data_IF_462801496228
#
_entry.id   IF_462801496228
#
_cell.length_a   1.000
_cell.length_b   1.000
_cell.length_c   1.000
_cell.angle_alpha   90.00
_cell.angle_beta   90.00
_cell.angle_gamma   90.00
#
_symmetry.space_group_name_H-M   'P 1'
#
loop_
_entity.id
_entity.type
_entity.pdbx_description
1 polymer ?
#
# COMPACT_ATOMS: atom_id res chain seq x y z
N UNK A 1 30.80 -1.13 47.54
CA UNK A 1 31.04 -1.37 45.94
C UNK A 1 32.90 -2.27 46.00
N UNK A 2 33.71 -1.33 46.65
CA UNK A 2 35.16 -1.00 46.46
C UNK A 2 36.02 -2.65 46.66
N UNK A 3 35.61 -3.45 47.22
CA UNK A 3 36.12 -4.84 47.64
C UNK A 3 36.08 -5.92 46.75
N UNK A 4 34.64 -5.88 45.79
CA UNK A 4 34.54 -7.09 44.43
C UNK A 4 35.26 -6.38 43.57
N UNK A 5 35.48 -4.89 43.35
CA UNK A 5 36.87 -4.61 42.15
C UNK A 5 37.78 -4.44 42.43
N UNK A 6 38.28 -4.77 43.89
CA UNK A 6 39.65 -5.21 43.92
C UNK A 6 39.97 -6.10 44.15
N UNK A 7 39.05 -7.46 44.40
CA UNK A 7 39.56 -8.96 44.16
C UNK A 7 39.11 -9.24 42.84
N UNK A 8 38.41 -8.68 41.74
CA UNK A 8 38.26 -8.63 40.79
C UNK A 8 39.57 -8.32 39.68
N UNK A 9 40.23 -7.07 40.19
CA UNK A 9 41.98 -6.60 39.87
C UNK A 9 42.82 -7.69 40.23
N UNK A 10 42.55 -8.03 41.22
CA UNK A 10 44.05 -9.03 41.46
C UNK A 10 43.70 -10.52 40.51
N UNK A 11 42.27 -11.24 40.85
CA UNK A 11 42.08 -11.89 39.68
C UNK A 11 42.79 -12.19 38.54
N UNK A 12 42.09 -10.70 37.92
CA UNK A 12 42.76 -10.28 36.21
C UNK A 12 44.25 -9.98 35.88
N UNK A 13 44.87 -9.47 37.33
CA UNK A 13 46.36 -9.67 36.85
C UNK A 13 47.19 -10.48 37.31
N UNK A 14 46.73 -11.92 38.03
CA UNK A 14 47.27 -13.38 38.00
C UNK A 14 46.79 -13.99 37.12
N UNK A 15 46.07 -14.09 36.17
CA UNK A 15 45.72 -14.26 34.74
C UNK A 15 46.92 -14.48 33.91
N UNK A 16 47.71 -15.92 33.15
CA UNK A 16 48.37 -15.59 32.37
C UNK A 16 47.53 -14.98 31.34
N UNK A 17 48.69 -13.77 30.31
CA UNK A 17 48.49 -13.31 29.29
C UNK A 17 47.46 -13.90 28.22
N UNK A 18 47.93 -15.29 27.85
CA UNK A 18 47.15 -15.83 27.08
C UNK A 18 45.65 -15.82 27.46
N UNK A 19 45.74 -16.33 28.90
CA UNK A 19 44.17 -16.54 28.84
C UNK A 19 43.09 -15.74 28.79
N UNK A 20 43.61 -14.64 29.27
CA UNK A 20 42.91 -13.13 29.09
C UNK A 20 42.59 -12.29 27.05
N UNK A 21 44.00 -13.04 26.54
CA UNK A 21 43.77 -13.16 25.17
C UNK A 21 42.65 -13.83 24.54
N UNK A 22 43.19 -14.82 25.18
CA UNK A 22 41.78 -16.32 24.59
C UNK A 22 40.52 -15.74 25.00
N UNK A 23 40.19 -15.46 25.84
CA UNK A 23 38.42 -15.03 26.55
C UNK A 23 37.89 -13.40 25.92
N UNK A 24 38.85 -12.57 25.98
CA UNK A 24 38.74 -11.53 24.30
C UNK A 24 38.55 -12.12 23.33
N UNK A 25 38.82 -12.80 22.49
CA UNK A 25 38.57 -13.21 21.57
C UNK A 25 37.43 -14.26 21.74
N UNK A 26 37.04 -14.74 22.28
CA UNK A 26 36.33 -15.99 22.51
C UNK A 26 34.91 -14.57 22.41
N UNK A 27 35.21 -13.58 23.64
CA UNK A 27 33.89 -12.68 23.60
C UNK A 27 33.43 -11.89 22.47
N UNK A 28 34.79 -11.40 21.76
CA UNK A 28 34.70 -11.18 20.09
C UNK A 28 33.71 -11.76 18.92
N UNK A 29 34.10 -12.95 18.64
CA UNK A 29 33.32 -14.17 18.44
C UNK A 29 32.17 -14.20 18.63
N UNK A 30 31.83 -13.99 19.77
CA UNK A 30 30.29 -14.17 20.37
C UNK A 30 29.60 -13.19 20.40
N UNK A 31 29.86 -12.03 19.95
CA UNK A 31 29.52 -10.88 19.92
C UNK A 31 29.33 -10.58 18.39
N UNK A 32 30.08 -11.48 17.42
CA UNK A 32 29.82 -11.20 16.17
C UNK A 32 29.13 -12.10 15.40
N UNK A 33 28.84 -13.14 16.10
CA UNK A 33 28.10 -14.84 15.82
C UNK A 33 27.04 -14.35 15.82
N UNK A 34 26.82 -13.24 17.34
CA UNK A 34 25.37 -13.05 17.50
C UNK A 34 24.72 -11.56 16.57
N UNK A 35 25.58 -10.92 16.68
CA UNK A 35 25.11 -10.18 15.15
C UNK A 35 25.03 -10.08 13.90
N UNK A 36 25.66 -11.51 13.57
CA UNK A 36 25.35 -11.97 12.16
C UNK A 36 24.25 -12.72 12.27
N UNK A 37 24.16 -13.59 13.31
CA UNK A 37 22.49 -14.51 13.56
C UNK A 37 21.73 -13.59 13.78
N UNK A 38 21.53 -12.64 14.26
CA UNK A 38 20.22 -11.37 14.22
C UNK A 38 20.40 -10.60 12.90
N UNK A 39 21.11 -10.51 12.34
CA UNK A 39 20.81 -9.69 10.90
C UNK A 39 20.62 -10.67 9.69
N UNK A 40 20.79 -12.30 9.97
CA UNK A 40 20.02 -13.49 8.62
C UNK A 40 18.82 -13.29 9.23
N UNK A 41 18.51 -13.43 10.42
CA UNK A 41 16.67 -13.54 11.40
C UNK A 41 16.02 -12.50 11.00
N UNK A 42 17.24 -10.99 11.02
CA UNK A 42 16.04 -9.86 10.39
C UNK A 42 15.88 -9.91 8.99
N UNK A 43 16.58 -10.37 8.77
CA UNK A 43 16.40 -10.54 6.45
C UNK A 43 15.38 -11.22 6.47
N UNK A 44 15.82 -12.54 6.86
CA UNK A 44 14.68 -14.00 6.79
C UNK A 44 13.42 -13.30 7.06
N UNK A 45 12.79 -12.94 8.07
CA UNK A 45 11.74 -12.37 8.96
C UNK A 45 11.26 -11.35 7.74
N UNK A 46 11.83 -10.58 7.89
CA UNK A 46 11.53 -9.78 5.85
C UNK A 46 10.97 -9.76 4.83
N UNK A 47 11.81 -11.28 4.45
CA UNK A 47 11.74 -11.81 3.31
C UNK A 47 10.03 -12.52 3.04
N UNK A 48 9.82 -13.08 5.07
CA UNK A 48 8.77 -14.18 4.58
C UNK A 48 7.22 -12.96 5.03
N UNK A 49 7.93 -11.58 5.81
CA UNK A 49 6.81 -10.96 5.74
C UNK A 49 6.67 -10.51 4.41
N UNK A 50 6.97 -10.20 3.27
CA UNK A 50 6.95 -9.96 1.90
C UNK A 50 6.42 -10.68 1.30
N UNK A 51 6.81 -12.20 1.48
CA UNK A 51 6.20 -13.45 0.46
C UNK A 51 5.08 -13.30 1.26
N UNK A 52 4.65 -13.66 2.26
CA UNK A 52 3.59 -13.41 2.90
C UNK A 52 2.32 -12.25 2.73
N UNK A 53 2.58 -10.77 2.59
CA UNK A 53 2.30 -10.28 2.01
C UNK A 53 1.94 -9.99 0.51
N UNK A 54 2.57 -10.58 -0.16
CA UNK A 54 2.62 -10.65 -1.56
C UNK A 54 1.28 -11.77 -1.55
N UNK A 55 1.36 -13.13 -1.01
CA UNK A 55 0.49 -14.13 -1.11
C UNK A 55 -0.68 -13.84 -0.66
N UNK A 56 -1.15 -13.02 0.42
CA UNK A 56 -2.43 -12.44 1.02
C UNK A 56 -3.06 -11.62 0.10
N UNK A 57 -2.37 -11.57 -1.22
CA UNK A 57 -3.01 -10.15 -2.38
C UNK A 57 -3.63 -11.56 -3.45
N UNK A 58 -4.51 -11.01 -4.05
CA UNK A 58 -5.34 -11.71 -5.12
C UNK A 58 -5.40 -10.15 -6.27
N UNK A 59 -4.94 -10.69 -6.98
CA UNK A 59 -4.80 -9.03 -8.23
C UNK A 59 -6.05 -9.28 -9.31
N UNK A 60 -7.22 -8.12 -8.75
CA UNK A 60 -8.37 -8.65 -9.52
C UNK A 60 -8.38 -7.47 -10.77
N UNK A 61 -8.83 -8.12 -11.94
CA UNK A 61 -8.88 -7.29 -12.94
C UNK A 61 -10.49 -6.96 -13.61
N UNK A 62 -10.90 -5.44 -13.46
CA UNK A 62 -12.04 -5.24 -13.76
C UNK A 62 -12.10 -4.69 -15.55
N UNK A 63 -13.32 -4.38 -15.41
CA UNK A 63 -13.11 -3.93 -17.09
C UNK A 63 -15.06 -3.05 -16.61
N UNK A 64 -14.73 -1.92 -17.16
CA UNK A 64 -16.10 -1.06 -17.11
C UNK A 64 -16.24 -0.12 -18.17
N UNK A 65 -17.63 0.04 -18.84
CA UNK A 65 -18.16 0.58 -20.01
C UNK A 65 -18.05 1.91 -19.61
N UNK A 66 -17.64 2.59 -20.25
CA UNK A 66 -17.41 3.95 -20.09
C UNK A 66 -18.48 4.77 -21.06
N UNK A 67 -19.04 4.28 -22.04
CA UNK A 67 -20.16 4.74 -23.08
C UNK A 67 -19.04 5.12 -24.59
N UNK A 68 -19.75 6.19 -25.84
CA UNK A 68 -19.01 6.06 -26.80
C UNK A 68 -17.70 6.42 -26.81
N UNK A 69 -17.15 5.89 -28.10
CA UNK A 69 -15.65 6.14 -28.26
C UNK A 69 -15.30 7.63 -28.44
N UNK A 70 -16.26 8.45 -28.87
CA UNK A 70 -16.32 9.64 -29.29
C UNK A 70 -16.27 10.65 -28.13
N UNK A 71 -16.42 10.44 -27.15
CA UNK A 71 -16.88 10.75 -25.94
C UNK A 71 -15.56 11.04 -24.81
N UNK A 72 -14.44 10.21 -25.27
CA UNK A 72 -13.27 10.35 -24.65
C UNK A 72 -12.39 10.86 -25.86
N UNK A 73 -11.89 11.97 -25.85
CA UNK A 73 -10.36 12.43 -26.67
C UNK A 73 -9.75 12.10 -26.16
N UNK A 74 -8.40 12.10 -27.17
CA UNK A 74 -6.80 11.94 -26.72
C UNK A 74 -6.55 12.66 -25.56
N UNK A 75 -5.72 12.62 -24.30
CA UNK A 75 -5.40 13.56 -23.41
C UNK A 75 -6.02 13.54 -22.21
N UNK A 76 -6.47 12.19 -22.36
CA UNK A 76 -6.98 12.10 -20.77
C UNK A 76 -6.48 10.28 -20.12
N UNK A 77 -5.61 10.68 -19.08
CA UNK A 77 -4.77 9.56 -18.52
C UNK A 77 -6.04 9.06 -17.23
N UNK A 78 -6.39 8.33 -17.74
CA UNK A 78 -6.62 7.20 -16.25
C UNK A 78 -6.29 6.64 -15.27
N UNK A 79 -6.58 6.16 -13.94
CA UNK A 79 -5.77 5.97 -13.12
C UNK A 79 -6.60 5.41 -12.25
N UNK A 80 -6.27 4.03 -11.20
CA UNK A 80 -6.52 3.86 -10.10
C UNK A 80 -6.08 4.16 -8.65
N UNK A 81 -6.44 4.81 -7.85
CA UNK A 81 -5.87 4.83 -6.10
C UNK A 81 -5.98 4.24 -5.32
N UNK A 82 -5.12 3.25 -5.48
CA UNK A 82 -5.49 1.98 -3.88
C UNK A 82 -4.87 3.10 -2.34
N UNK A 83 -6.26 3.18 -2.03
CA UNK A 83 -6.38 4.35 -0.77
C UNK A 83 -5.27 3.53 0.37
N UNK A 84 -6.01 1.99 0.50
CA UNK A 84 -5.61 1.16 1.35
C UNK A 84 -6.03 -0.09 1.56
N UNK A 85 -6.09 -0.94 2.38
CA UNK A 85 -6.54 -2.56 2.63
C UNK A 85 -7.68 -2.27 4.26
N UNK A 86 -8.76 -2.67 3.75
CA UNK A 86 -9.48 -2.83 4.83
C UNK A 86 -10.57 -1.36 5.41
N UNK A 87 -11.25 -1.61 5.90
CA UNK A 87 -12.29 -0.19 6.48
C UNK A 87 -11.25 -0.06 7.69
N UNK A 88 -12.00 1.55 8.11
CA UNK A 88 -11.41 2.56 9.49
C UNK A 88 -11.84 1.54 10.09
N UNK A 89 -13.11 1.34 10.17
CA UNK A 89 -13.42 0.18 11.76
C UNK A 89 -12.67 -1.18 11.80
N UNK A 90 -12.91 -1.73 10.86
CA UNK A 90 -12.04 -2.64 11.06
C UNK A 90 -10.60 -2.50 12.02
N UNK A 91 -9.71 -1.84 11.06
CA UNK A 91 -8.28 -1.10 11.44
C UNK A 91 -8.71 -0.96 12.66
N UNK A 92 -9.49 0.08 13.41
CA UNK A 92 -9.02 0.78 14.59
C UNK A 92 -9.40 -0.39 15.92
N UNK A 93 -10.70 -1.09 15.45
CA UNK A 93 -11.20 -2.12 16.64
C UNK A 93 -10.84 -3.67 16.80
N UNK A 94 -10.51 -4.06 15.59
CA UNK A 94 -10.00 -5.38 15.32
C UNK A 94 -9.13 -5.98 14.72
N UNK A 95 -8.36 -5.06 14.20
CA UNK A 95 -6.68 -5.62 13.66
C UNK A 95 -6.04 -5.79 14.61
N UNK A 96 -5.42 -7.35 14.30
CA UNK A 96 -4.03 -7.05 14.91
C UNK A 96 -2.78 -6.34 14.37
N UNK A 97 -1.81 -6.37 15.36
CA UNK A 97 -0.92 -5.33 14.81
C UNK A 97 -0.56 -5.02 13.99
N UNK A 98 -0.08 -6.54 13.13
CA UNK A 98 0.30 -7.21 11.41
C UNK A 98 -0.94 -6.57 10.69
N UNK A 99 -2.15 -6.83 10.89
CA UNK A 99 -2.99 -6.59 10.30
C UNK A 99 -3.28 -4.72 10.52
N UNK A 100 -2.93 -4.32 11.07
CA UNK A 100 -2.93 -2.52 10.94
C UNK A 100 -1.77 -1.86 10.49
N UNK A 101 -0.51 -2.72 10.40
CA UNK A 101 0.57 -2.35 9.38
C UNK A 101 0.14 -2.48 8.21
N UNK A 102 -0.43 -3.86 7.69
CA UNK A 102 -1.03 -3.82 6.23
C UNK A 102 -1.91 -3.08 5.82
N UNK A 103 -2.59 -2.84 6.96
CA UNK A 103 -4.11 -2.15 6.04
C UNK A 103 -4.08 -0.25 6.35
N UNK A 104 -2.75 0.35 6.75
CA UNK A 104 -2.39 1.12 6.43
C UNK A 104 -2.48 2.09 5.13
N UNK A 105 -2.79 3.31 5.33
CA UNK A 105 -2.71 4.35 3.87
C UNK A 105 -1.56 3.77 3.24
N UNK A 106 -1.79 3.30 1.99
CA UNK A 106 -1.27 2.93 0.78
C UNK A 106 -0.44 4.17 -0.20
N UNK A 107 -1.89 4.67 -0.72
CA UNK A 107 -1.68 6.01 -1.84
C UNK A 107 -0.99 5.53 -2.97
N UNK A 108 -1.59 4.49 -3.55
CA UNK A 108 -1.00 3.88 -4.46
C UNK A 108 -1.26 4.09 -5.76
N UNK A 109 -0.87 4.50 -6.92
CA UNK A 109 -0.90 4.52 -8.08
C UNK A 109 -0.90 3.72 -8.99
N UNK A 110 -2.11 3.14 -9.55
CA UNK A 110 -2.07 2.04 -10.86
C UNK A 110 -2.31 1.93 -12.00
N UNK A 111 -1.98 1.70 -13.56
CA UNK A 111 -2.47 2.57 -14.28
C UNK A 111 -3.66 2.10 -14.74
N UNK A 112 -4.77 2.47 -15.30
CA UNK A 112 -5.88 2.17 -16.14
C UNK A 112 -5.79 2.47 -17.42
N UNK A 113 -6.19 1.33 -18.12
CA UNK A 113 -6.60 1.39 -19.61
C UNK A 113 -7.54 1.51 -20.31
N UNK A 114 -7.76 2.58 -21.12
CA UNK A 114 -8.94 2.45 -21.90
C UNK A 114 -8.77 1.65 -23.23
N UNK A 115 -9.54 1.43 -24.17
CA UNK A 115 -10.08 0.27 -25.18
C UNK A 115 -11.29 0.71 -25.15
N UNK A 116 -11.18 1.22 -26.90
CA UNK A 116 -12.12 1.26 -27.77
C UNK A 116 -12.13 0.48 -28.60
N UNK A 117 -13.74 -0.63 -28.49
CA UNK A 117 -14.07 -1.25 -29.27
C UNK A 117 -15.80 -0.92 -30.16
N UNK A 118 -16.20 -1.79 -30.94
CA UNK A 118 -17.41 -1.14 -31.79
C UNK A 118 -18.34 -0.74 -31.22
N UNK A 119 -18.82 -1.10 -29.75
CA UNK A 119 -19.65 -0.96 -28.82
C UNK A 119 -19.49 0.70 -28.04
N UNK A 120 -17.81 0.96 -27.78
CA UNK A 120 -17.62 1.76 -27.03
C UNK A 120 -16.07 2.19 -26.62
N UNK A 121 -16.26 2.83 -25.23
CA UNK A 121 -15.00 2.65 -24.86
C UNK A 121 -14.98 1.93 -23.21
N UNK A 122 -13.67 1.27 -23.09
CA UNK A 122 -13.75 0.45 -22.02
C UNK A 122 -12.60 0.61 -20.86
N UNK A 123 -13.01 0.48 -19.62
CA UNK A 123 -11.82 1.09 -18.65
C UNK A 123 -11.67 0.12 -18.52
N UNK A 124 -10.07 -0.23 -18.30
CA UNK A 124 -9.67 -1.87 -17.79
C UNK A 124 -8.99 -1.39 -16.76
N UNK A 125 -8.85 -1.99 -15.71
CA UNK A 125 -8.01 -1.87 -14.88
C UNK A 125 -7.45 -3.35 -13.82
N UNK A 126 -6.29 -3.37 -12.75
CA UNK A 126 -6.07 -4.06 -11.84
C UNK A 126 -6.24 -3.41 -10.46
N UNK A 127 -6.95 -4.60 -9.91
CA UNK A 127 -6.92 -4.10 -7.63
C UNK A 127 -6.15 -4.99 -7.14
N UNK A 128 -5.39 -4.74 -6.53
CA UNK A 128 -4.72 -5.81 -5.37
C UNK A 128 -5.91 -5.90 -4.62
N UNK A 129 -6.45 -7.04 -4.04
CA UNK A 129 -7.48 -7.48 -3.14
C UNK A 129 -6.78 -7.99 -2.36
N UNK A 130 -6.68 -7.52 -1.07
CA UNK A 130 -6.34 -8.36 0.50
C UNK A 130 -7.48 -9.55 0.69
N UNK A 131 -7.24 -10.86 0.81
CA UNK A 131 -7.86 -11.46 1.09
C UNK A 131 -8.85 -11.73 2.12
N UNK A 132 -8.36 -11.39 3.20
CA UNK A 132 -8.72 -11.04 4.60
C UNK A 132 -9.95 -9.76 4.89
N UNK A 133 -8.71 -8.57 3.88
CA UNK A 133 -9.50 -7.11 4.68
C UNK A 133 -10.15 -6.42 3.21
N UNK A 134 -10.46 -7.01 2.26
CA UNK A 134 -10.61 -6.29 0.64
C UNK A 134 -9.85 -4.96 0.79
N UNK A 135 -9.85 -4.09 -0.49
CA UNK A 135 -9.86 -3.27 -0.68
C UNK A 135 -10.18 -1.88 -0.87
N UNK A 136 -9.75 -0.42 -0.07
CA UNK A 136 -10.49 0.96 -0.73
C UNK A 136 -9.52 1.17 -1.88
N UNK A 137 -10.01 1.20 -2.94
CA UNK A 137 -9.74 2.08 -3.80
C UNK A 137 -10.74 3.51 -4.29
N UNK A 138 -10.41 4.49 -5.35
CA UNK A 138 -10.89 5.25 -6.07
C UNK A 138 -9.85 5.49 -7.70
N UNK A 139 -10.87 5.44 -8.66
CA UNK A 139 -10.52 5.64 -10.11
C UNK A 139 -10.57 7.49 -10.21
N UNK A 140 -9.54 7.83 -10.55
CA UNK A 140 -9.26 8.61 -11.48
C UNK A 140 -8.73 9.55 -12.89
N UNK A 141 -9.17 10.39 -13.36
CA UNK A 141 -8.54 10.97 -14.86
C UNK A 141 -7.75 12.20 -14.74
N UNK A 142 -6.61 11.99 -15.33
CA UNK A 142 -6.18 13.05 -15.19
C UNK A 142 -5.84 13.86 -16.50
N UNK A 143 -6.75 14.81 -16.70
CA UNK A 143 -6.67 15.83 -17.91
C UNK A 143 -6.06 16.92 -18.68
N UNK A 144 -5.78 16.87 -19.71
CA UNK A 144 -4.21 17.70 -20.13
C UNK A 144 -4.49 18.59 -20.37
N UNK A 145 -3.88 20.21 -20.61
CA UNK A 145 -3.73 21.33 -20.65
C UNK A 145 -4.40 21.27 -22.25
N UNK A 146 -5.70 22.33 -22.68
CA UNK A 146 -6.28 21.65 -23.78
C UNK A 146 -7.32 21.05 -23.99
N UNK A 147 -7.47 20.11 -23.24
CA UNK A 147 -9.08 19.27 -23.29
C UNK A 147 -10.09 20.30 -22.58
N UNK A 148 -11.19 20.33 -22.83
CA UNK A 148 -12.10 20.80 -22.02
C UNK A 148 -12.71 19.86 -20.90
N UNK A 149 -12.46 19.95 -19.63
CA UNK A 149 -12.90 19.86 -18.77
C UNK A 149 -13.85 19.36 -17.81
N UNK A 150 -14.95 20.65 -18.81
CA UNK A 150 -16.26 20.56 -18.13
C UNK A 150 -17.14 19.84 -18.75
N UNK A 151 -16.66 19.42 -20.35
CA UNK A 151 -17.31 18.50 -21.35
C UNK A 151 -17.34 17.36 -20.44
N UNK A 152 -15.84 17.16 -20.32
CA UNK A 152 -16.00 15.61 -19.96
C UNK A 152 -16.69 15.18 -18.61
N UNK A 153 -16.64 16.46 -17.41
CA UNK A 153 -17.07 15.95 -16.43
C UNK A 153 -18.60 15.75 -16.78
N UNK A 154 -19.35 16.51 -18.00
CA UNK A 154 -20.57 16.34 -18.43
C UNK A 154 -20.80 14.75 -18.55
N UNK A 155 -19.89 14.33 -19.58
CA UNK A 155 -20.01 12.80 -19.94
C UNK A 155 -19.73 12.20 -18.37
N UNK A 156 -19.12 12.46 -17.74
CA UNK A 156 -18.77 11.32 -16.65
C UNK A 156 -19.79 11.37 -15.31
N UNK A 157 -20.92 12.70 -15.48
CA UNK A 157 -21.61 12.74 -14.82
C UNK A 157 -23.24 11.73 -15.30
N UNK A 158 -23.12 12.19 -16.77
CA UNK A 158 -24.56 11.25 -17.72
C UNK A 158 -23.79 9.61 -17.57
N UNK A 159 -23.16 9.08 -17.40
CA UNK A 159 -22.42 7.57 -17.47
C UNK A 159 -23.10 6.86 -16.21
N UNK A 160 -23.87 5.93 -17.28
CA UNK A 160 -24.61 5.01 -16.21
C UNK A 160 -24.12 4.13 -14.71
N UNK A 161 -22.68 3.93 -15.55
CA UNK A 161 -21.75 3.40 -14.14
C UNK A 161 -20.52 4.08 -13.36
N UNK A 162 -21.12 5.05 -13.22
CA UNK A 162 -20.61 6.06 -12.36
C UNK A 162 -21.34 6.54 -11.36
N UNK A 163 -21.26 6.95 -9.96
CA UNK A 163 -21.85 7.10 -9.18
C UNK A 163 -21.75 8.39 -8.71
N UNK A 164 -20.61 9.38 -8.49
CA UNK A 164 -20.36 10.37 -8.06
C UNK A 164 -18.95 10.77 -8.79
N UNK A 165 -19.31 12.18 -8.77
CA UNK A 165 -18.23 12.48 -9.99
C UNK A 165 -17.38 14.09 -9.24
N UNK A 166 -16.04 14.05 -8.83
CA UNK A 166 -15.23 15.55 -8.14
C UNK A 166 -14.17 15.38 -8.40
N UNK A 167 -13.94 17.33 -8.59
CA UNK A 167 -12.99 17.49 -8.74
C UNK A 167 -12.14 17.91 -7.87
N UNK A 168 -10.51 17.83 -8.23
CA UNK A 168 -9.48 17.91 -6.88
C UNK A 168 -9.72 19.52 -6.78
N UNK A 169 -9.72 19.58 -5.51
CA UNK A 169 -9.45 21.00 -4.81
C UNK A 169 -7.69 21.13 -4.77
N UNK A 170 -6.62 20.46 -4.65
CA UNK A 170 -5.49 20.51 -5.08
C UNK A 170 -4.82 20.86 -5.80
N UNK A 171 -3.43 20.90 -5.96
CA UNK A 171 -2.76 21.56 -7.12
C UNK A 171 -2.76 20.66 -8.32
N UNK A 172 -3.93 19.16 -8.36
CA UNK A 172 -4.18 18.70 -9.52
C UNK A 172 -5.44 18.84 -9.92
N UNK A 173 -5.53 20.61 -10.04
CA UNK A 173 -6.95 20.95 -10.39
C UNK A 173 -7.77 20.25 -11.82
N UNK A 174 -7.14 19.91 -12.49
CA UNK A 174 -7.55 18.87 -13.69
C UNK A 174 -7.57 17.72 -13.24
N UNK A 175 -7.78 17.14 -12.39
CA UNK A 175 -7.92 15.47 -12.22
C UNK A 175 -9.32 15.57 -11.63
N UNK A 176 -9.53 14.56 -12.11
CA UNK A 176 -11.40 14.07 -11.79
C UNK A 176 -11.29 12.82 -11.04
N UNK A 177 -11.83 12.36 -9.97
CA UNK A 177 -12.22 11.21 -9.24
C UNK A 177 -13.58 11.07 -9.64
N UNK A 178 -13.54 9.86 -9.66
CA UNK A 178 -14.97 9.15 -9.53
C UNK A 178 -14.75 7.72 -8.76
N UNK A 179 -16.23 7.60 -8.42
CA UNK A 179 -16.92 6.22 -7.87
C UNK A 179 -17.84 5.56 -9.13
N UNK A 180 -17.49 4.07 -8.68
CA UNK A 180 -17.95 3.17 -9.85
C UNK A 180 -19.73 2.64 -8.75
N UNK A 181 -20.58 2.29 -9.55
CA UNK A 181 -21.94 2.16 -8.96
C UNK A 181 -21.82 0.46 -8.43
N UNK A 182 -20.98 -0.34 -9.30
CA UNK A 182 -21.14 -1.89 -9.23
C UNK A 182 -20.22 -2.01 -7.71
N UNK A 183 -19.75 -1.43 -7.10
CA UNK A 183 -18.71 -1.57 -6.02
C UNK A 183 -19.25 -0.90 -4.57
N UNK A 184 -19.59 -1.97 -3.63
CA UNK A 184 -19.21 -1.16 -2.32
C UNK A 184 -18.96 0.20 -2.15
N UNK A 185 -19.01 1.03 -1.28
CA UNK A 185 -18.49 2.46 -0.73
C UNK A 185 -18.44 2.54 0.45
N UNK A 186 -17.48 3.13 0.85
CA UNK A 186 -16.91 3.14 2.31
C UNK A 186 -16.40 4.35 2.71
N UNK A 187 -16.88 4.92 3.60
CA UNK A 187 -16.55 6.75 4.18
C UNK A 187 -15.30 6.61 4.57
N UNK A 188 -13.98 7.03 4.66
CA UNK A 188 -13.16 7.32 5.50
C UNK A 188 -13.50 7.99 6.36
N UNK A 189 -12.97 7.57 7.90
CA UNK A 189 -12.58 8.67 9.26
C UNK A 189 -12.75 10.37 8.59
N UNK A 190 -12.18 10.65 7.93
CA UNK A 190 -11.68 11.79 7.69
C UNK A 190 -12.79 12.90 6.57
N UNK A 191 -13.72 11.93 6.05
CA UNK A 191 -15.07 12.17 5.20
C UNK A 191 -14.88 11.57 3.76
N UNK A 192 -14.02 11.27 3.08
CA UNK A 192 -13.53 11.05 1.52
C UNK A 192 -14.72 9.23 1.52
N UNK A 193 -15.26 9.12 0.35
CA UNK A 193 -15.75 7.99 0.01
C UNK A 193 -14.99 7.52 -0.79
N UNK A 194 -15.11 6.31 -1.31
CA UNK A 194 -13.76 5.39 -1.63
C UNK A 194 -14.62 4.46 -2.20
N UNK A 195 -14.25 3.59 -3.51
CA UNK A 195 -14.61 2.04 -3.86
C UNK A 195 -14.31 1.40 -2.69
N UNK A 196 -14.81 0.11 -2.51
CA UNK A 196 -14.53 -1.23 -2.11
C UNK A 196 -14.64 -2.33 -2.04
N UNK A 197 -13.94 -3.56 -2.73
CA UNK A 197 -13.99 -4.78 -3.02
C UNK A 197 -13.81 -5.46 -1.33
N UNK A 198 -14.92 -5.90 -1.48
CA UNK A 198 -14.95 -7.53 0.13
C UNK A 198 -13.31 -8.21 -0.15
N UNK A 199 -12.82 -8.77 0.36
CA UNK A 199 -12.23 -10.15 0.27
C UNK A 199 -12.94 -11.18 -0.65
N UNK A 200 -11.98 -11.90 -0.87
CA UNK A 200 -12.47 -13.44 -1.76
C UNK A 200 -11.64 -14.75 -1.34
#
# INVERSE_FOLDING_TARGET
MGEIGALLGRIINNLPDSLLLESLILGALATVLTAVIRIVWAGSSWLIERAVFLLSRSLTHHVIYLGPVEAFPPGIRFSVLIIRFGTDQYISTMASDRERLVGRLQLKIYPAEVRGKKDGAYLSFKVPVHKRLGSQFKVFADVEPGVDLEEIMQVFNANEEIHEVSISDSKFDRRIYFLLKDYAQTQTVDGPVNNFIYPV
#
